data_IF_096722698192
#
_entry.id   IF_096722698192
#
_cell.length_a   1.000
_cell.length_b   1.000
_cell.length_c   1.000
_cell.angle_alpha   90.00
_cell.angle_beta   90.00
_cell.angle_gamma   90.00
#
_symmetry.space_group_name_H-M   'P 1'
#
loop_
_entity.id
_entity.type
_entity.pdbx_description
1 polymer ?
#
# COMPACT_ATOMS: atom_id res chain seq x y z
N UNK A 1 14.46 7.21 20.63
CA UNK A 1 13.62 6.91 21.81
C UNK A 1 13.71 5.80 22.30
N UNK A 2 13.79 5.60 23.48
CA UNK A 2 13.71 3.72 24.06
C UNK A 2 12.64 4.15 25.30
N UNK A 3 11.99 3.01 25.34
CA UNK A 3 11.41 2.23 26.05
C UNK A 3 11.43 0.63 26.33
N UNK A 4 11.50 0.33 27.68
CA UNK A 4 11.40 -1.13 28.22
C UNK A 4 10.21 -0.71 29.33
N UNK A 5 9.95 -2.59 30.04
CA UNK A 5 8.87 -2.51 30.52
C UNK A 5 9.64 -3.55 31.78
N UNK A 6 9.53 -3.44 32.73
CA UNK A 6 9.67 -4.55 33.90
C UNK A 6 11.21 -5.15 33.74
N UNK A 7 11.98 -4.29 33.19
CA UNK A 7 13.49 -5.04 32.23
C UNK A 7 13.64 -5.38 30.94
N UNK A 8 12.68 -5.61 30.13
CA UNK A 8 12.45 -5.70 28.70
C UNK A 8 12.19 -4.47 28.14
N UNK A 9 13.34 -4.29 27.12
CA UNK A 9 13.58 -3.05 26.65
C UNK A 9 12.82 -3.10 24.76
N UNK A 10 11.74 -2.67 24.87
CA UNK A 10 10.42 -2.92 23.60
C UNK A 10 10.72 -2.10 22.56
N UNK A 11 11.25 -0.66 22.58
CA UNK A 11 11.79 -0.20 21.70
C UNK A 11 13.05 0.33 22.28
N UNK A 12 14.41 0.77 21.20
CA UNK A 12 15.41 0.75 21.59
C UNK A 12 16.10 1.62 20.48
N UNK A 13 16.09 3.04 21.18
CA UNK A 13 17.39 3.57 19.86
C UNK A 13 16.25 4.43 18.80
N UNK A 14 15.55 4.18 18.36
CA UNK A 14 14.92 4.44 17.76
C UNK A 14 14.41 6.02 17.33
N UNK A 15 15.49 6.43 16.00
CA UNK A 15 15.17 7.36 15.88
C UNK A 15 14.07 7.59 14.20
N UNK A 16 13.15 8.51 14.23
CA UNK A 16 12.28 8.41 13.19
C UNK A 16 12.21 10.19 12.52
N UNK A 17 11.54 10.48 11.58
CA UNK A 17 11.58 11.98 11.49
C UNK A 17 10.50 11.95 10.00
N UNK A 18 9.49 12.12 10.18
CA UNK A 18 8.08 12.33 9.73
C UNK A 18 7.53 13.88 9.18
N UNK A 19 8.22 13.87 7.95
CA UNK A 19 7.33 15.40 7.41
C UNK A 19 5.97 15.46 6.96
N UNK A 20 5.91 16.47 7.34
CA UNK A 20 4.54 16.96 7.32
C UNK A 20 3.83 16.44 5.34
N UNK A 21 2.66 15.77 5.55
CA UNK A 21 2.07 15.03 4.03
C UNK A 21 2.52 13.74 3.98
N UNK A 22 3.63 13.20 4.50
CA UNK A 22 4.20 12.14 4.43
C UNK A 22 3.31 10.93 5.21
N UNK A 23 3.19 9.76 4.86
CA UNK A 23 2.64 8.35 5.36
C UNK A 23 3.42 7.65 5.77
N UNK A 24 3.47 7.27 6.85
CA UNK A 24 4.32 5.93 7.70
C UNK A 24 3.94 4.87 8.26
N UNK A 25 4.13 3.96 7.98
CA UNK A 25 3.73 2.68 8.25
C UNK A 25 5.13 1.64 9.10
N UNK A 26 4.72 1.63 10.36
CA UNK A 26 5.07 0.51 11.00
C UNK A 26 4.70 -0.63 10.91
N UNK A 27 6.02 -1.34 9.65
CA UNK A 27 6.25 -2.80 9.84
C UNK A 27 6.89 -3.49 10.60
N UNK A 28 6.04 -4.74 11.16
CA UNK A 28 7.46 -5.41 11.94
C UNK A 28 6.10 -6.70 12.79
N UNK A 29 6.88 -7.88 13.10
CA UNK A 29 6.17 -8.75 13.37
C UNK A 29 4.92 -8.56 15.08
N UNK A 30 4.39 -9.28 16.03
CA UNK A 30 3.79 -8.82 16.69
C UNK A 30 4.73 -8.52 18.04
N UNK A 31 4.52 -8.21 18.93
CA UNK A 31 5.64 -7.88 19.88
C UNK A 31 6.50 -6.88 19.84
N UNK A 32 6.61 -6.61 18.22
CA UNK A 32 8.37 -5.50 17.59
C UNK A 32 7.90 -4.01 18.13
N UNK A 33 7.35 -3.88 19.22
CA UNK A 33 7.29 -2.50 19.70
C UNK A 33 5.99 -1.35 18.98
N UNK A 34 5.44 -2.00 17.71
CA UNK A 34 4.79 -0.97 16.92
C UNK A 34 4.09 0.02 17.70
N UNK A 35 2.80 -0.71 18.37
CA UNK A 35 1.64 -0.31 19.51
C UNK A 35 2.42 1.04 20.30
N UNK A 36 4.22 0.33 20.86
CA UNK A 36 4.63 1.04 22.07
C UNK A 36 4.85 1.97 21.35
N UNK A 37 5.15 2.55 19.89
CA UNK A 37 5.64 3.67 19.10
C UNK A 37 4.30 5.04 19.04
N UNK A 38 3.66 4.09 18.15
CA UNK A 38 2.66 4.93 18.71
C UNK A 38 1.52 5.60 20.15
N UNK A 39 1.97 4.95 21.01
CA UNK A 39 1.52 5.24 22.71
C UNK A 39 2.32 6.06 22.92
N UNK A 40 3.34 6.65 22.72
CA UNK A 40 4.42 7.30 22.82
C UNK A 40 4.46 8.49 22.17
N UNK A 41 3.88 8.47 20.80
CA UNK A 41 3.86 9.69 19.73
C UNK A 41 2.65 10.57 20.31
N UNK A 42 1.30 9.54 21.18
CA UNK A 42 0.19 10.18 21.12
C UNK A 42 0.33 10.51 23.01
N UNK A 43 1.44 10.37 23.61
CA UNK A 43 1.52 10.43 24.82
C UNK A 43 0.87 9.85 25.75
N UNK A 44 0.54 8.70 25.46
CA UNK A 44 0.03 7.75 26.32
C UNK A 44 0.76 6.44 27.47
N UNK A 45 2.04 6.99 26.99
CA UNK A 45 3.26 6.36 28.06
C UNK A 45 4.13 7.49 27.70
N UNK A 46 5.54 7.81 28.34
CA UNK A 46 5.98 8.15 28.47
C UNK A 46 7.37 7.67 27.83
N UNK A 47 7.93 8.21 26.86
CA UNK A 47 9.26 7.36 26.57
C UNK A 47 10.37 7.32 27.99
N UNK A 48 11.19 6.10 28.18
CA UNK A 48 12.16 6.38 29.33
C UNK A 48 13.83 7.27 28.76
N UNK A 49 13.57 7.36 27.52
CA UNK A 49 14.92 7.92 27.11
C UNK A 49 14.89 8.36 25.57
N UNK A 50 15.68 10.17 25.11
CA UNK A 50 15.42 10.33 23.72
C UNK A 50 14.02 11.41 24.11
N UNK A 51 13.75 12.24 22.74
CA UNK A 51 12.98 13.53 22.39
C UNK A 51 12.10 12.92 21.42
N UNK A 52 10.47 13.88 21.51
CA UNK A 52 9.60 13.19 20.82
C UNK A 52 9.44 14.71 20.33
N UNK A 53 8.98 15.21 18.74
CA UNK A 53 8.97 16.20 18.77
C UNK A 53 7.77 16.43 17.49
N UNK A 54 6.16 16.50 18.19
CA UNK A 54 5.46 16.92 17.16
C UNK A 54 5.46 18.75 16.82
N UNK A 55 4.69 18.41 15.42
CA UNK A 55 4.39 19.74 14.90
C UNK A 55 5.43 20.93 15.00
N UNK A 56 7.06 20.39 15.59
CA UNK A 56 7.91 21.28 15.84
C UNK A 56 8.09 21.91 17.36
N UNK A 57 7.20 21.53 18.26
CA UNK A 57 6.93 21.06 19.32
C UNK A 57 7.81 20.35 19.85
N UNK A 58 8.40 20.33 21.27
CA UNK A 58 8.83 19.34 22.39
C UNK A 58 7.43 18.67 22.86
N UNK A 59 7.32 17.18 22.94
CA UNK A 59 6.54 16.73 23.85
C UNK A 59 6.90 16.26 25.27
N UNK A 60 5.46 16.70 25.91
CA UNK A 60 5.79 17.19 27.23
C UNK A 60 4.29 16.71 28.31
N UNK A 61 4.35 16.55 29.53
CA UNK A 61 3.47 15.86 30.08
C UNK A 61 2.27 17.29 29.30
N UNK A 62 2.26 18.32 29.41
CA UNK A 62 1.45 19.82 29.08
C UNK A 62 1.45 20.04 27.71
N UNK A 63 1.57 19.03 26.44
CA UNK A 63 1.47 19.36 24.91
C UNK A 63 0.04 19.25 25.14
N UNK A 64 -0.74 19.38 26.04
CA UNK A 64 -2.29 19.23 25.11
C UNK A 64 -2.96 19.44 24.42
N UNK A 65 -2.63 21.10 24.37
CA UNK A 65 -3.04 21.89 22.50
C UNK A 65 -2.61 21.07 20.93
N UNK A 66 -1.08 20.36 21.49
CA UNK A 66 -0.93 20.33 20.12
C UNK A 66 -1.27 18.79 19.96
N UNK A 67 -1.23 18.00 20.98
CA UNK A 67 -2.45 16.99 20.68
C UNK A 67 -3.86 16.96 20.17
N UNK A 68 -4.31 17.82 20.12
CA UNK A 68 -5.81 18.39 19.93
C UNK A 68 -5.90 18.02 18.24
N UNK A 69 -4.39 18.81 17.66
CA UNK A 69 -4.44 18.48 16.71
C UNK A 69 -4.09 17.85 16.26
N UNK A 70 -4.29 16.22 16.28
CA UNK A 70 -3.70 14.59 15.85
C UNK A 70 -4.95 13.84 16.20
N UNK A 71 -5.60 13.31 14.94
CA UNK A 71 -6.56 11.61 14.81
C UNK A 71 -6.16 10.87 15.30
N UNK A 72 -6.06 10.16 16.23
CA UNK A 72 -6.07 8.99 16.23
C UNK A 72 -6.95 7.72 16.70
N UNK A 73 -6.31 6.41 16.47
CA UNK A 73 -7.13 5.08 16.74
C UNK A 73 -6.11 4.29 16.82
N UNK A 74 -6.01 4.09 18.12
CA UNK A 74 -5.21 2.68 18.75
C UNK A 74 -5.84 1.43 19.04
N UNK A 75 -5.78 0.34 18.26
CA UNK A 75 -5.78 -0.80 18.56
C UNK A 75 -7.98 -0.98 18.44
N UNK A 76 -8.40 -1.14 19.08
CA UNK A 76 -9.62 -0.75 18.71
C UNK A 76 -10.05 0.41 19.70
N UNK A 77 -11.29 1.18 18.83
CA UNK A 77 -11.69 2.17 19.50
C UNK A 77 -12.93 2.10 20.67
N UNK A 78 -12.55 2.92 22.04
CA UNK A 78 -13.46 2.79 22.88
C UNK A 78 -14.55 3.98 22.50
N UNK A 79 -15.74 3.34 23.29
CA UNK A 79 -17.07 4.48 23.29
C UNK A 79 -17.49 3.92 24.88
N UNK A 80 -18.17 5.20 24.81
CA UNK A 80 -19.50 4.90 26.27
C UNK A 80 -20.56 4.13 25.74
N UNK A 81 -20.94 2.69 25.36
CA UNK A 81 -21.75 2.11 25.13
C UNK A 81 -22.98 2.27 25.28
N UNK A 82 -22.89 2.71 26.28
CA UNK A 82 -24.73 3.08 26.51
C UNK A 82 -25.21 4.60 26.12
N UNK A 83 -24.21 5.34 25.78
CA UNK A 83 -24.48 6.75 25.20
C UNK A 83 -24.82 6.18 23.38
N UNK A 84 -25.41 7.07 22.95
CA UNK A 84 -25.65 7.21 21.39
C UNK A 84 -24.25 7.41 20.29
N UNK A 85 -24.24 7.28 19.17
CA UNK A 85 -23.30 7.37 18.57
C UNK A 85 -22.69 9.01 18.01
N UNK A 86 -23.89 9.94 18.13
CA UNK A 86 -24.17 11.20 18.34
C UNK A 86 -23.48 11.78 19.64
N UNK A 87 -24.21 11.32 21.10
CA UNK A 87 -23.83 11.67 21.91
C UNK A 87 -22.18 11.55 22.49
N UNK A 88 -21.49 10.67 22.20
CA UNK A 88 -20.42 10.22 22.07
C UNK A 88 -19.42 10.83 21.33
N UNK A 89 -19.76 11.53 19.86
CA UNK A 89 -19.05 12.38 19.35
C UNK A 89 -19.61 13.92 19.85
N UNK A 90 -20.36 14.26 20.60
CA UNK A 90 -20.61 15.17 21.28
C UNK A 90 -19.60 15.18 22.40
N UNK A 91 -19.53 14.34 23.25
CA UNK A 91 -18.77 14.70 24.27
C UNK A 91 -16.91 14.87 23.67
N UNK A 92 -16.58 14.12 22.41
CA UNK A 92 -15.37 14.61 22.02
C UNK A 92 -15.40 15.61 21.67
N UNK A 93 -16.14 16.41 20.67
CA UNK A 93 -16.18 18.02 20.99
C UNK A 93 -15.97 18.64 21.83
N UNK A 94 -16.20 18.14 22.99
CA UNK A 94 -16.34 19.32 24.47
C UNK A 94 -15.27 19.25 24.91
N UNK A 95 -14.71 18.01 25.21
CA UNK A 95 -13.24 17.82 25.60
C UNK A 95 -11.77 18.10 24.73
N UNK A 96 -12.43 17.72 23.55
CA UNK A 96 -11.54 18.74 22.46
C UNK A 96 -11.48 20.58 22.36
N UNK A 97 -12.01 20.76 22.59
CA UNK A 97 -13.01 22.37 22.62
C UNK A 97 -13.29 22.66 21.31
N UNK A 98 -14.04 21.60 20.39
CA UNK A 98 -14.30 21.86 18.92
C UNK A 98 -15.95 22.19 19.30
N UNK A 99 -15.98 23.02 19.52
CA UNK A 99 -17.91 23.41 19.25
C UNK A 99 -18.89 23.59 18.07
N UNK A 100 -18.03 23.24 17.15
CA UNK A 100 -19.00 23.39 15.96
C UNK A 100 -19.81 22.02 16.03
N UNK A 101 -20.78 21.72 16.60
CA UNK A 101 -21.75 20.51 16.46
C UNK A 101 -22.12 20.09 15.27
N UNK A 102 -22.70 20.99 14.28
CA UNK A 102 -23.25 20.94 13.10
C UNK A 102 -22.62 19.81 12.15
N UNK A 103 -21.42 19.75 12.13
CA UNK A 103 -20.23 18.88 11.52
C UNK A 103 -20.46 17.50 11.99
N UNK A 104 -20.47 17.24 13.47
CA UNK A 104 -21.54 15.95 13.64
C UNK A 104 -22.40 14.91 12.88
N UNK A 105 -23.23 15.96 12.52
CA UNK A 105 -24.20 15.48 11.28
C UNK A 105 -23.45 15.09 9.92
N UNK A 106 -22.71 15.85 9.59
CA UNK A 106 -22.31 15.82 8.48
C UNK A 106 -20.64 14.41 8.97
N UNK A 107 -20.53 14.49 9.43
CA UNK A 107 -19.13 13.13 9.60
C UNK A 107 -20.35 11.87 9.74
N UNK A 108 -20.78 12.18 10.37
CA UNK A 108 -21.98 10.93 10.08
C UNK A 108 -22.32 10.15 8.72
N UNK A 109 -22.94 11.43 8.22
CA UNK A 109 -22.96 11.00 7.08
C UNK A 109 -22.08 10.21 6.01
N UNK A 110 -20.91 11.00 5.91
CA UNK A 110 -19.52 10.62 5.71
C UNK A 110 -19.29 8.99 5.83
N UNK A 111 -19.17 8.77 6.94
CA UNK A 111 -19.03 7.40 7.96
C UNK A 111 -20.54 6.37 7.36
N UNK A 112 -21.18 6.65 7.11
CA UNK A 112 -22.28 6.08 6.75
C UNK A 112 -23.31 5.42 7.94
N UNK A 113 -23.29 6.28 8.71
CA UNK A 113 -23.77 6.03 10.24
C UNK A 113 -24.61 6.98 10.58
N UNK A 114 -25.16 7.70 9.60
CA UNK A 114 -26.71 8.73 10.27
C UNK A 114 -27.63 8.26 10.47
N UNK A 115 -28.23 7.31 10.36
CA UNK A 115 -29.36 6.22 10.39
C UNK A 115 -29.44 5.69 11.52
N UNK A 116 -28.33 5.57 12.38
CA UNK A 116 -27.70 5.22 13.37
C UNK A 116 -27.20 5.93 14.40
N UNK A 117 -27.24 7.29 14.43
CA UNK A 117 -27.05 8.21 15.62
C UNK A 117 -27.49 8.07 16.72
N UNK A 118 -28.69 7.86 16.59
CA UNK A 118 -29.34 7.95 18.05
C UNK A 118 -29.51 6.41 18.81
N UNK A 119 -28.67 5.46 18.12
CA UNK A 119 -28.46 3.96 18.52
C UNK A 119 -27.55 3.80 19.79
N UNK A 120 -27.52 3.36 20.95
CA UNK A 120 -26.59 3.17 21.53
C UNK A 120 -25.31 2.32 21.08
N UNK A 121 -24.11 2.86 21.54
CA UNK A 121 -22.97 2.47 20.72
C UNK A 121 -23.02 0.39 20.98
N UNK A 122 -23.75 0.74 22.33
CA UNK A 122 -23.32 -1.42 22.45
C UNK A 122 -24.09 -1.86 21.96
N UNK A 123 -25.24 -1.06 20.89
CA UNK A 123 -26.05 -2.31 19.88
C UNK A 123 -25.09 -2.14 18.35
N UNK A 124 -23.99 -1.73 18.24
CA UNK A 124 -23.45 -1.21 17.22
C UNK A 124 -22.23 -2.90 16.69
N UNK A 125 -22.75 -2.96 15.89
CA UNK A 125 -21.81 -4.41 15.19
C UNK A 125 -20.19 -3.19 15.32
N UNK A 126 -19.13 -4.45 15.32
CA UNK A 126 -17.71 -4.07 15.37
C UNK A 126 -17.05 -3.05 13.82
N UNK A 127 -17.76 -3.39 12.43
CA UNK A 127 -17.81 -2.35 11.54
C UNK A 127 -18.20 -0.97 11.86
N UNK A 128 -19.51 -0.96 12.77
CA UNK A 128 -20.00 0.02 12.97
C UNK A 128 -19.06 0.52 14.18
N UNK A 129 -18.82 0.01 15.31
CA UNK A 129 -17.66 0.81 15.82
C UNK A 129 -16.30 1.33 15.55
N UNK A 130 -15.74 0.50 14.36
CA UNK A 130 -14.93 1.02 13.40
C UNK A 130 -15.05 2.45 12.79
N UNK A 131 -16.52 2.37 12.17
CA UNK A 131 -16.40 4.00 11.68
C UNK A 131 -17.10 4.69 11.95
N UNK A 132 -17.82 4.61 12.90
CA UNK A 132 -17.54 5.48 14.39
C UNK A 132 -16.32 6.25 14.66
N UNK A 133 -15.12 5.54 15.12
CA UNK A 133 -13.95 5.60 14.97
C UNK A 133 -13.08 6.73 14.45
N UNK A 134 -13.23 6.45 13.01
CA UNK A 134 -13.12 6.77 11.78
C UNK A 134 -13.78 8.26 12.18
N UNK A 135 -15.10 8.52 12.01
CA UNK A 135 -15.91 9.81 12.04
C UNK A 135 -15.18 10.42 12.92
N UNK A 136 -14.74 9.91 14.22
CA UNK A 136 -14.24 10.60 15.62
C UNK A 136 -12.78 11.58 15.38
N UNK A 137 -11.97 10.47 14.65
CA UNK A 137 -10.87 10.93 14.11
C UNK A 137 -11.06 12.14 13.17
N UNK A 138 -12.18 12.18 12.37
CA UNK A 138 -11.93 13.64 11.56
C UNK A 138 -12.49 14.73 11.43
N UNK A 139 -13.66 14.26 12.69
CA UNK A 139 -14.46 15.32 13.42
C UNK A 139 -13.71 16.40 13.60
N UNK A 140 -12.97 16.53 14.36
CA UNK A 140 -11.81 17.63 14.70
C UNK A 140 -11.45 18.34 13.74
N UNK A 141 -11.64 18.16 12.46
CA UNK A 141 -10.56 18.48 10.81
C UNK A 141 -9.51 18.60 11.36
N UNK A 142 -8.40 17.30 12.12
CA UNK A 142 -7.13 17.76 12.19
C UNK A 142 -6.18 18.14 11.13
N UNK A 143 -5.06 18.65 11.22
CA UNK A 143 -4.63 19.59 10.16
C UNK A 143 -3.57 18.22 9.15
N UNK A 144 -4.07 16.86 9.58
CA UNK A 144 -3.00 15.77 8.94
C UNK A 144 -4.43 15.17 7.77
N UNK A 145 -5.61 15.89 7.55
CA UNK A 145 -6.45 14.38 6.93
C UNK A 145 -6.90 15.00 5.40
N UNK A 146 -6.38 16.19 4.95
CA UNK A 146 -6.19 16.15 3.25
C UNK A 146 -4.65 15.39 2.57
N UNK A 147 -5.43 14.19 1.95
CA UNK A 147 -3.88 14.10 1.24
C UNK A 147 -3.33 14.86 0.21
N UNK A 148 -2.47 14.84 -0.56
CA UNK A 148 -2.36 15.94 -1.62
C UNK A 148 -1.98 14.76 -2.61
N UNK A 149 -2.66 15.19 -4.04
CA UNK A 149 -2.87 14.79 -5.40
C UNK A 149 -1.77 14.17 -5.23
N UNK A 150 -0.76 14.87 -5.36
CA UNK A 150 1.01 14.02 -5.75
C UNK A 150 0.63 12.69 -4.79
N UNK A 151 0.69 12.66 -3.62
CA UNK A 151 0.72 11.54 -2.56
C UNK A 151 -0.13 10.70 -3.21
N UNK A 152 -1.19 10.93 -3.69
CA UNK A 152 -2.18 9.35 -4.44
C UNK A 152 -2.07 8.83 -5.41
N UNK A 153 -1.56 10.32 -6.12
CA UNK A 153 -0.84 10.22 -7.35
C UNK A 153 0.09 8.60 -7.27
N UNK A 154 1.20 9.03 -6.85
CA UNK A 154 2.09 8.13 -6.02
C UNK A 154 2.12 6.64 -5.46
N UNK A 155 0.96 6.70 -4.51
CA UNK A 155 0.22 5.55 -4.36
C UNK A 155 -0.36 4.39 -5.15
N UNK A 156 -0.97 5.40 -6.11
CA UNK A 156 -1.59 4.33 -7.18
C UNK A 156 -0.85 3.73 -8.31
N UNK A 157 0.69 4.93 -8.78
CA UNK A 157 1.77 4.12 -9.14
C UNK A 157 2.88 3.16 -8.57
N UNK A 158 1.77 3.03 -6.85
CA UNK A 158 2.79 1.85 -6.57
C UNK A 158 1.68 0.27 -6.63
N UNK A 159 0.34 0.89 -6.38
CA UNK A 159 0.08 -0.40 -5.97
C UNK A 159 -0.70 -0.53 -7.24
N UNK A 160 -0.82 -0.37 -8.30
CA UNK A 160 -1.62 -0.57 -9.84
C UNK A 160 -0.79 -1.02 -10.50
N UNK A 161 0.53 -1.12 -10.74
CA UNK A 161 1.47 -2.22 -10.61
C UNK A 161 1.72 -3.31 -10.03
N UNK A 162 1.35 -3.63 -9.04
CA UNK A 162 1.28 -4.48 -7.97
C UNK A 162 0.04 -5.34 -8.55
N UNK A 163 -0.88 -5.03 -8.76
CA UNK A 163 -2.18 -5.70 -8.66
C UNK A 163 -2.12 -6.51 -9.86
N UNK A 164 -1.50 -5.76 -11.55
CA UNK A 164 -1.53 -6.38 -12.60
C UNK A 164 -0.54 -7.14 -12.61
N UNK A 165 0.86 -7.09 -12.09
CA UNK A 165 1.90 -8.20 -12.17
C UNK A 165 1.79 -9.41 -11.59
N UNK A 166 0.70 -9.21 -10.25
CA UNK A 166 -0.25 -10.25 -9.42
C UNK A 166 -1.46 -11.14 -10.42
N UNK A 167 -1.83 -10.25 -11.68
CA UNK A 167 -2.85 -10.89 -12.41
C UNK A 167 -1.96 -11.47 -13.50
N UNK A 168 -1.04 -10.47 -14.06
CA UNK A 168 -0.24 -11.90 -14.89
C UNK A 168 0.26 -12.74 -14.72
N UNK A 169 0.64 -13.18 -13.26
CA UNK A 169 1.06 -14.15 -12.45
C UNK A 169 0.30 -15.50 -12.76
N UNK A 170 -1.18 -14.75 -11.80
CA UNK A 170 -2.19 -15.71 -12.72
C UNK A 170 -2.41 -16.23 -13.60
N UNK A 171 -2.45 -14.85 -14.68
CA UNK A 171 -2.88 -15.66 -16.42
C UNK A 171 -1.45 -16.54 -16.87
N UNK A 172 -0.39 -16.38 -16.46
CA UNK A 172 0.64 -17.34 -17.02
C UNK A 172 0.37 -18.74 -16.24
N UNK A 173 -0.18 -18.17 -14.55
CA UNK A 173 -0.04 -19.87 -14.05
C UNK A 173 -1.05 -20.55 -14.64
N UNK A 174 -2.49 -20.16 -15.16
CA UNK A 174 -3.58 -20.43 -15.69
C UNK A 174 -3.21 -20.81 -17.24
N UNK A 175 -2.43 -20.20 -17.89
CA UNK A 175 -2.13 -20.57 -19.25
C UNK A 175 -1.11 -22.02 -19.34
N UNK A 176 -0.38 -22.07 -18.22
CA UNK A 176 0.63 -22.87 -18.21
C UNK A 176 -0.26 -23.99 -17.89
N UNK A 177 -0.79 -23.91 -16.52
CA UNK A 177 -1.56 -25.17 -16.24
C UNK A 177 -2.34 -25.60 -17.12
N UNK A 178 -3.64 -25.30 -17.98
CA UNK A 178 -3.96 -25.66 -19.02
C UNK A 178 -3.39 -26.27 -20.37
N UNK A 179 -1.97 -25.73 -20.70
CA UNK A 179 -1.13 -26.69 -21.35
C UNK A 179 -0.25 -27.94 -20.80
N UNK A 180 -0.36 -27.79 -19.52
CA UNK A 180 -0.04 -29.36 -18.84
C UNK A 180 -1.33 -30.06 -18.97
N UNK A 181 -2.29 -29.76 -18.74
CA UNK A 181 -3.73 -30.61 -18.12
C UNK A 181 -4.11 -31.10 -19.51
N UNK A 182 -4.46 -30.10 -20.75
CA UNK A 182 -5.33 -30.52 -21.92
C UNK A 182 -4.05 -30.92 -23.09
N UNK A 183 -4.36 -32.18 -23.60
CA UNK A 183 -3.70 -33.09 -24.67
C UNK A 183 -3.20 -31.78 -26.06
N UNK A 184 -3.19 -31.22 -25.58
CA UNK A 184 -2.37 -30.13 -26.64
C UNK A 184 -1.02 -30.28 -27.35
N UNK A 185 -0.31 -30.95 -26.18
CA UNK A 185 0.99 -31.93 -26.79
C UNK A 185 1.13 -32.44 -27.97
N UNK A 186 -0.43 -33.44 -27.99
CA UNK A 186 -0.25 -34.54 -28.71
C UNK A 186 -0.61 -34.08 -29.91
N UNK A 187 -1.54 -32.58 -30.68
CA UNK A 187 -1.64 -31.95 -31.86
C UNK A 187 -0.29 -31.24 -31.99
N UNK A 188 0.15 -30.79 -31.22
CA UNK A 188 1.74 -29.43 -31.61
C UNK A 188 2.56 -30.47 -32.00
N UNK A 189 2.73 -31.26 -32.01
CA UNK A 189 3.49 -32.62 -32.07
C UNK A 189 3.35 -33.49 -33.51
N UNK A 190 2.11 -32.85 -33.85
CA UNK A 190 1.29 -33.21 -35.74
C UNK A 190 2.22 -32.15 -36.75
N UNK A 191 2.54 -30.99 -36.45
CA UNK A 191 2.90 -29.98 -37.11
C UNK A 191 4.14 -29.78 -36.54
N UNK A 192 5.18 -29.29 -37.76
CA UNK A 192 6.44 -29.24 -37.56
C UNK A 192 6.85 -27.59 -37.55
N UNK A 193 6.18 -27.46 -36.54
CA UNK A 193 6.59 -25.50 -36.09
C UNK A 193 7.62 -25.55 -34.77
N UNK A 194 7.91 -23.93 -35.33
CA UNK A 194 9.68 -23.67 -35.25
C UNK A 194 9.40 -23.61 -33.86
N UNK A 195 9.68 -24.28 -33.18
CA UNK A 195 9.50 -24.24 -31.16
C UNK A 195 9.88 -23.13 -30.67
N UNK A 196 10.95 -22.61 -31.48
CA UNK A 196 11.31 -21.13 -30.92
C UNK A 196 10.38 -19.92 -30.88
N UNK A 197 9.77 -20.09 -32.88
CA UNK A 197 9.21 -18.67 -33.39
C UNK A 197 7.62 -19.03 -32.15
N UNK A 198 7.37 -20.40 -31.92
CA UNK A 198 5.97 -20.52 -30.75
C UNK A 198 6.29 -19.74 -29.65
N UNK A 199 7.72 -20.09 -28.94
CA UNK A 199 7.21 -19.20 -27.64
C UNK A 199 7.93 -17.72 -27.75
N UNK A 200 8.59 -17.59 -29.02
CA UNK A 200 8.82 -16.07 -29.40
C UNK A 200 7.28 -15.29 -29.14
N UNK A 201 6.69 -15.68 -30.04
CA UNK A 201 5.04 -14.88 -30.23
C UNK A 201 4.28 -15.11 -28.97
N UNK A 202 4.30 -15.88 -28.16
CA UNK A 202 3.52 -15.91 -26.71
C UNK A 202 4.41 -15.21 -25.53
N UNK A 203 5.12 -15.05 -25.42
CA UNK A 203 5.82 -14.04 -25.01
C UNK A 203 5.54 -12.28 -25.15
N UNK A 204 5.64 -12.41 -26.87
CA UNK A 204 5.14 -11.10 -27.57
C UNK A 204 3.64 -10.78 -27.00
N UNK A 205 2.50 -12.12 -26.89
CA UNK A 205 1.32 -11.69 -26.22
C UNK A 205 1.34 -11.18 -25.28
N UNK A 206 2.25 -12.00 -24.35
CA UNK A 206 1.79 -11.97 -22.78
C UNK A 206 2.08 -10.47 -22.50
N UNK A 207 3.50 -10.04 -23.34
CA UNK A 207 3.68 -8.67 -22.62
C UNK A 207 3.09 -7.69 -23.14
N UNK A 208 2.39 -7.71 -24.60
CA UNK A 208 1.51 -6.93 -25.36
C UNK A 208 0.32 -6.66 -24.31
N UNK A 209 0.12 -7.88 -24.15
CA UNK A 209 -1.50 -7.53 -23.20
C UNK A 209 -1.18 -7.39 -21.89
N UNK A 210 -0.41 -7.83 -21.08
CA UNK A 210 0.08 -6.84 -19.93
C UNK A 210 0.26 -5.01 -19.85
N UNK A 211 1.34 -4.91 -21.01
CA UNK A 211 1.31 -3.38 -21.32
C UNK A 211 0.17 -2.49 -21.54
N UNK A 212 -0.69 -3.13 -22.44
CA UNK A 212 -2.27 -2.65 -22.54
C UNK A 212 -2.95 -2.49 -21.58
N UNK A 213 -2.94 -3.57 -20.66
CA UNK A 213 -4.08 -3.66 -19.53
C UNK A 213 -3.47 -2.41 -18.65
N UNK A 214 -1.96 -2.53 -18.43
CA UNK A 214 -1.66 -1.50 -17.27
C UNK A 214 -1.96 0.04 -17.94
N UNK A 215 -1.62 0.19 -19.19
CA UNK A 215 -2.27 1.43 -19.76
C UNK A 215 -3.65 1.92 -19.63
N UNK A 216 -4.94 0.74 -19.77
CA UNK A 216 -6.00 1.33 -19.31
C UNK A 216 -6.51 1.62 -18.10
N UNK A 217 -5.54 0.74 -16.89
CA UNK A 217 -5.65 0.48 -15.29
C UNK A 217 -5.38 2.28 -15.06
N UNK A 218 -4.24 2.60 -15.65
CA UNK A 218 -3.57 3.91 -15.19
C UNK A 218 -4.62 5.26 -15.98
N UNK A 219 -5.06 4.88 -16.59
CA UNK A 219 -5.94 6.10 -17.43
C UNK A 219 -7.12 5.71 -16.94
N UNK A 220 -7.75 4.69 -16.30
CA UNK A 220 -9.27 4.51 -15.39
C UNK A 220 -8.94 5.20 -14.00
N UNK A 221 -7.83 4.30 -13.42
CA UNK A 221 -7.49 5.46 -11.81
C UNK A 221 -7.32 6.90 -11.97
N UNK A 222 -6.43 7.20 -13.08
CA UNK A 222 -6.84 8.79 -13.22
C UNK A 222 -7.65 9.45 -13.29
N UNK A 223 -8.21 9.69 -14.38
CA UNK A 223 -10.13 9.54 -14.43
C UNK A 223 -10.75 9.75 -13.64
N UNK A 224 -10.97 8.42 -12.52
CA UNK A 224 -11.90 8.21 -11.42
C UNK A 224 -10.94 9.15 -10.53
N UNK A 225 -9.75 9.40 -10.05
CA UNK A 225 -8.89 10.43 -8.89
C UNK A 225 -9.65 11.88 -9.48
N UNK A 226 -9.19 12.04 -10.52
CA UNK A 226 -9.75 13.63 -11.30
C UNK A 226 -10.99 14.30 -10.56
N UNK A 227 -11.93 13.26 -11.37
CA UNK A 227 -13.46 13.07 -11.24
C UNK A 227 -14.01 13.45 -10.02
N UNK A 228 -13.69 12.24 -8.61
CA UNK A 228 -13.97 12.23 -7.26
C UNK A 228 -13.63 13.29 -6.87
N UNK A 229 -12.06 13.97 -6.83
CA UNK A 229 -11.76 15.15 -5.92
C UNK A 229 -12.56 16.21 -6.70
N UNK A 230 -12.95 16.21 -7.90
CA UNK A 230 -14.11 17.56 -8.36
C UNK A 230 -15.11 17.47 -8.06
N UNK A 231 -15.91 16.08 -7.96
CA UNK A 231 -17.06 16.35 -7.45
C UNK A 231 -17.16 15.96 -5.49
N UNK A 232 -16.02 16.12 -4.80
CA UNK A 232 -15.82 16.03 -3.38
C UNK A 232 -15.32 16.26 -2.19
N UNK A 233 -14.15 17.25 -3.06
CA UNK A 233 -13.09 17.99 -2.75
C UNK A 233 -11.92 17.12 -1.69
N UNK A 234 -11.54 16.20 -2.22
CA UNK A 234 -11.23 14.95 -1.42
C UNK A 234 -9.62 15.50 -0.70
N UNK A 235 -9.04 15.75 -2.08
CA UNK A 235 -7.58 16.31 -2.16
C UNK A 235 -7.35 17.69 -1.24
N UNK A 236 -6.13 18.05 -0.77
CA UNK A 236 -5.52 19.49 -0.46
C UNK A 236 -4.96 20.29 -1.61
N UNK A 237 -4.82 19.74 -2.49
CA UNK A 237 -4.87 20.26 -3.87
C UNK A 237 -5.58 19.53 -5.34
N UNK A 238 -6.23 20.63 -6.07
CA UNK A 238 -6.88 20.31 -7.23
C UNK A 238 -5.75 19.93 -8.45
N UNK A 239 -5.98 18.97 -9.33
CA UNK A 239 -5.33 18.37 -10.60
C UNK A 239 -4.61 19.54 -11.06
N UNK A 240 -3.46 19.57 -10.98
CA UNK A 240 -2.37 20.75 -12.55
C UNK A 240 -2.33 20.43 -13.41
N UNK A 241 -2.79 20.48 -14.46
CA UNK A 241 -2.16 20.26 -15.83
C UNK A 241 -0.45 20.19 -16.28
N UNK A 242 0.50 21.05 -15.21
CA UNK A 242 1.64 21.25 -15.08
C UNK A 242 2.50 19.41 -14.85
N UNK A 243 1.78 18.63 -14.02
CA UNK A 243 1.98 17.34 -13.52
C UNK A 243 1.81 16.03 -14.28
N UNK A 244 1.43 16.84 -15.66
CA UNK A 244 0.50 15.90 -16.63
C UNK A 244 2.05 14.95 -17.37
N UNK A 245 3.45 15.74 -17.46
CA UNK A 245 4.42 15.20 -18.16
C UNK A 245 4.84 14.25 -17.04
N UNK A 246 5.31 14.63 -16.38
CA UNK A 246 5.87 13.32 -14.85
C UNK A 246 4.71 12.11 -14.54
N UNK A 247 3.88 12.50 -14.80
CA UNK A 247 2.28 11.70 -14.87
C UNK A 247 2.96 10.49 -15.79
N UNK A 248 2.67 11.01 -17.08
CA UNK A 248 3.35 10.31 -18.20
C UNK A 248 4.42 9.18 -18.14
N UNK A 249 5.46 10.24 -17.73
CA UNK A 249 6.90 9.58 -17.84
C UNK A 249 6.81 8.49 -16.62
N UNK A 250 6.24 8.60 -15.24
CA UNK A 250 6.38 7.69 -14.31
C UNK A 250 4.95 6.10 -14.66
N UNK A 251 3.79 6.43 -15.49
CA UNK A 251 3.33 5.52 -15.76
C UNK A 251 4.13 4.76 -17.35
N UNK A 252 4.65 5.13 -17.88
CA UNK A 252 5.66 4.97 -18.50
C UNK A 252 6.71 4.24 -18.72
N UNK A 253 7.19 4.26 -17.53
CA UNK A 253 8.52 3.37 -16.59
C UNK A 253 7.88 2.60 -16.46
N UNK A 254 6.90 2.15 -15.57
CA UNK A 254 6.37 1.40 -15.02
C UNK A 254 5.58 0.15 -15.82
N UNK A 255 5.00 0.93 -16.71
CA UNK A 255 4.47 0.10 -17.69
C UNK A 255 5.42 -0.62 -18.93
N UNK A 256 6.88 0.12 -18.78
CA UNK A 256 7.88 -0.96 -19.50
C UNK A 256 8.37 -2.14 -18.68
N UNK A 257 8.16 -1.59 -17.54
CA UNK A 257 9.38 -2.35 -16.19
C UNK A 257 8.18 -3.74 -15.75
N UNK A 258 6.87 -3.69 -15.96
CA UNK A 258 6.20 -4.47 -15.62
C UNK A 258 5.85 -5.71 -16.52
N UNK A 259 6.10 -4.98 -18.03
CA UNK A 259 6.11 -5.36 -19.31
C UNK A 259 7.38 -6.50 -19.16
N UNK A 260 8.61 -6.20 -18.97
CA UNK A 260 10.24 -6.74 -18.87
C UNK A 260 9.90 -7.79 -17.71
N UNK A 261 9.37 -7.52 -16.85
CA UNK A 261 9.43 -8.31 -15.35
C UNK A 261 8.12 -9.58 -15.37
N UNK A 262 7.24 -9.52 -16.74
CA UNK A 262 6.17 -10.23 -16.61
C UNK A 262 7.03 -11.49 -17.52
N UNK A 263 7.81 -10.91 -18.14
CA UNK A 263 8.12 -12.15 -19.34
C UNK A 263 8.84 -13.34 -18.49
N UNK A 264 9.96 -12.75 -17.07
CA UNK A 264 10.86 -13.14 -16.58
C UNK A 264 10.18 -14.72 -16.06
N UNK A 265 8.62 -14.69 -15.52
CA UNK A 265 8.07 -15.24 -14.64
C UNK A 265 7.39 -16.20 -15.82
N UNK A 266 6.75 -16.37 -16.82
CA UNK A 266 6.88 -17.08 -18.08
C UNK A 266 8.04 -18.18 -18.42
N UNK A 267 9.03 -17.20 -18.55
CA UNK A 267 10.43 -18.30 -19.06
C UNK A 267 10.62 -19.21 -17.53
N UNK A 268 10.46 -18.53 -16.26
CA UNK A 268 10.58 -19.23 -14.75
C UNK A 268 9.69 -20.95 -14.99
N UNK A 269 9.11 -20.68 -15.18
CA UNK A 269 7.01 -21.21 -15.43
C UNK A 269 7.54 -22.58 -15.81
N UNK A 270 7.77 -22.21 -17.77
CA UNK A 270 8.24 -23.08 -18.55
C UNK A 270 9.78 -23.83 -18.37
N UNK A 271 10.86 -23.59 -17.52
CA UNK A 271 11.93 -23.79 -17.39
C UNK A 271 11.32 -25.39 -16.07
N UNK A 272 10.47 -25.16 -15.20
CA UNK A 272 11.09 -25.49 -14.34
C UNK A 272 9.40 -26.63 -14.15
N UNK A 273 8.41 -26.50 -15.66
CA UNK A 273 7.53 -26.92 -15.85
C UNK A 273 6.29 -27.16 -14.60
N UNK A 274 6.79 -26.43 -13.79
CA UNK A 274 5.78 -25.74 -12.48
C UNK A 274 5.31 -24.40 -11.98
N UNK A 275 4.32 -24.37 -11.64
CA UNK A 275 3.37 -23.26 -11.40
C UNK A 275 3.92 -22.88 -9.85
N UNK A 276 4.45 -23.38 -9.00
CA UNK A 276 4.99 -22.80 -7.71
C UNK A 276 6.24 -21.16 -8.28
N UNK A 277 6.81 -22.25 -9.20
CA UNK A 277 7.98 -21.36 -9.63
C UNK A 277 7.90 -20.03 -9.89
N UNK A 278 7.28 -19.94 -10.90
CA UNK A 278 6.74 -18.92 -11.87
C UNK A 278 6.23 -17.87 -10.46
N UNK A 279 5.34 -18.21 -9.34
CA UNK A 279 4.91 -17.48 -8.62
C UNK A 279 5.74 -16.64 -7.73
N UNK A 280 6.84 -17.74 -7.24
CA UNK A 280 8.04 -17.27 -6.35
C UNK A 280 8.87 -16.63 -7.38
N UNK A 281 9.12 -16.57 -8.29
CA UNK A 281 10.04 -15.63 -8.87
C UNK A 281 9.58 -14.12 -9.25
N UNK A 282 8.42 -14.16 -9.77
CA UNK A 282 7.41 -12.86 -9.60
C UNK A 282 7.52 -12.17 -7.81
N UNK A 283 7.29 -12.78 -6.94
CA UNK A 283 7.07 -12.38 -5.58
C UNK A 283 9.22 -11.79 -5.21
N UNK A 284 9.43 -12.21 -5.45
CA UNK A 284 11.02 -11.91 -5.62
C UNK A 284 11.45 -10.81 -6.29
N UNK A 285 10.61 -10.95 -7.91
CA UNK A 285 11.07 -9.36 -8.21
C UNK A 285 10.24 -8.18 -7.79
N UNK A 286 8.92 -8.78 -7.43
CA UNK A 286 8.62 -7.56 -6.98
C UNK A 286 8.93 -7.08 -5.98
N UNK A 287 9.78 -7.89 -5.02
CA UNK A 287 10.52 -7.30 -3.73
C UNK A 287 11.72 -6.53 -4.04
N UNK A 288 12.16 -7.27 -5.04
CA UNK A 288 13.43 -6.61 -5.30
C UNK A 288 13.15 -4.99 -6.09
N UNK A 289 11.94 -5.01 -6.85
CA UNK A 289 11.59 -3.52 -7.19
C UNK A 289 10.85 -2.30 -6.37
N UNK A 290 10.17 -2.68 -5.21
CA UNK A 290 10.13 -2.28 -3.79
C UNK A 290 11.28 -1.56 -3.31
N UNK A 291 12.05 -2.40 -3.40
CA UNK A 291 13.76 -1.99 -2.43
C UNK A 291 14.35 -1.11 -3.46
N UNK A 292 14.66 -1.28 -4.98
CA UNK A 292 14.82 -0.46 -5.52
C UNK A 292 13.99 1.37 -5.66
N UNK A 293 12.76 0.98 -6.01
CA UNK A 293 11.89 1.88 -5.45
C UNK A 293 12.03 3.02 -4.20
N UNK A 294 12.17 2.47 -3.12
CA UNK A 294 12.43 2.83 -2.07
C UNK A 294 13.77 3.83 -1.63
N UNK A 295 14.47 3.81 -2.80
CA UNK A 295 16.19 4.25 -1.96
C UNK A 295 15.83 5.47 -2.69
N UNK A 296 15.24 5.91 -4.10
CA UNK A 296 15.65 6.95 -4.60
C UNK A 296 14.01 8.30 -4.22
N UNK A 297 14.81 9.49 -4.29
CA UNK A 297 13.87 10.83 -3.91
C UNK A 297 12.54 11.15 -4.94
N UNK A 298 13.54 11.23 -6.44
CA UNK A 298 12.76 10.96 -7.62
C UNK A 298 12.30 9.86 -7.74
N UNK A 299 10.56 9.26 -7.75
CA UNK A 299 10.26 8.23 -7.99
C UNK A 299 9.74 8.13 -9.40
N UNK A 300 11.37 7.91 -10.11
CA UNK A 300 11.40 7.78 -11.43
C UNK A 300 12.05 6.52 -12.07
N UNK A 301 11.68 5.14 -12.47
CA UNK A 301 12.18 4.28 -12.35
C UNK A 301 13.35 4.67 -13.09
N UNK A 302 14.64 4.70 -13.33
CA UNK A 302 15.66 4.52 -13.98
C UNK A 302 15.54 3.66 -14.84
N UNK A 303 16.03 3.17 -15.71
CA UNK A 303 16.55 2.28 -17.06
C UNK A 303 17.21 1.75 -15.88
N UNK A 304 18.47 1.83 -15.47
CA UNK A 304 19.56 1.09 -14.88
C UNK A 304 19.23 0.54 -13.79
N UNK A 305 17.91 0.89 -13.06
CA UNK A 305 17.33 -0.16 -12.03
C UNK A 305 16.78 -1.03 -12.38
N UNK A 306 15.90 -1.20 -13.56
CA UNK A 306 14.91 -2.17 -14.49
C UNK A 306 16.27 -3.05 -14.86
N UNK A 307 17.02 -2.75 -15.42
CA UNK A 307 17.94 -3.53 -15.84
C UNK A 307 18.77 -4.33 -14.77
N UNK A 308 19.16 -3.42 -13.35
CA UNK A 308 19.37 -4.37 -12.16
C UNK A 308 19.06 -5.28 -11.69
N UNK A 309 17.84 -5.18 -11.47
CA UNK A 309 16.48 -5.88 -11.02
C UNK A 309 16.33 -7.22 -11.84
N UNK A 310 16.21 -6.80 -13.09
CA UNK A 310 16.29 -8.03 -14.15
C UNK A 310 17.57 -8.76 -13.86
N UNK A 311 18.69 -8.00 -14.25
CA UNK A 311 19.87 -8.64 -13.73
C UNK A 311 20.16 -9.66 -12.22
N UNK A 312 20.03 -9.13 -11.25
CA UNK A 312 19.52 -9.51 -9.91
C UNK A 312 18.84 -10.98 -9.72
N UNK A 313 17.93 -10.70 -10.81
CA UNK A 313 16.98 -12.13 -10.83
C UNK A 313 17.42 -13.13 -11.11
N UNK A 314 18.30 -12.69 -12.35
CA UNK A 314 19.04 -13.15 -13.62
C UNK A 314 20.01 -14.06 -12.89
N UNK A 315 20.59 -13.43 -12.05
CA UNK A 315 21.59 -14.32 -10.48
C UNK A 315 21.19 -15.10 -10.23
N UNK A 316 20.75 -14.84 -9.26
CA UNK A 316 19.86 -15.32 -7.69
C UNK A 316 18.98 -16.95 -8.73
N UNK A 317 18.37 -16.79 -9.68
CA UNK A 317 18.09 -17.54 -10.17
C UNK A 317 19.34 -19.11 -10.81
N UNK A 318 20.39 -17.68 -11.33
CA UNK A 318 21.21 -19.17 -11.94
C UNK A 318 22.03 -20.06 -10.64
N UNK A 319 22.20 -18.84 -9.78
CA UNK A 319 22.48 -19.60 -8.16
C UNK A 319 21.90 -20.78 -7.83
N UNK A 320 20.56 -20.62 -7.74
CA UNK A 320 19.82 -21.34 -7.06
C UNK A 320 19.63 -22.18 -7.90
N UNK A 321 19.56 -22.41 -9.85
CA UNK A 321 19.69 -23.62 -10.49
C UNK A 321 21.24 -24.21 -10.50
N UNK A 322 22.17 -23.68 -10.26
CA UNK A 322 23.49 -24.22 -10.04
C UNK A 322 23.68 -25.47 -8.73
N UNK A 323 22.56 -24.74 -7.87
CA UNK A 323 22.64 -25.96 -6.76
C UNK A 323 21.72 -27.12 -6.66
N UNK A 324 21.57 -27.27 -7.92
CA UNK A 324 19.89 -28.23 -7.61
C UNK A 324 20.49 -29.34 -9.18
N UNK A 325 21.32 -28.69 -10.07
CA UNK A 325 21.58 -29.53 -11.34
C UNK A 325 22.69 -29.99 -10.62
N UNK A 326 24.11 -29.65 -9.68
CA UNK A 326 24.82 -30.54 -9.05
C UNK A 326 24.13 -31.98 -8.34
N UNK A 327 22.91 -31.76 -8.19
CA UNK A 327 22.25 -32.85 -7.22
C UNK A 327 21.73 -33.89 -7.79
N UNK A 328 21.91 -33.87 -8.79
CA UNK A 328 21.40 -34.76 -10.37
C UNK A 328 22.66 -35.53 -11.15
N UNK A 329 23.60 -35.61 -10.34
CA UNK A 329 24.84 -36.52 -11.11
C UNK A 329 24.86 -36.99 -9.80
#
# INVERSE_FOLDING_TARGET
MTKSYKNKTVVDGVSLHVKRGEIYGCVGPNGAGKSTIMKMLLNLIPADSGEIYLFGEKLTDRSYECLKRMGSIIENPYFYDRMTARQNLEMYCDYMGYHNRERIGEVLEEVSLHHAENKPVSQFSLGMKQRLAIARAILTKPEQTKDSFASMFQMTSILLPFLFLVYAAVLTATFVIGEYNTRTITILFACPLNKKQLIAAKLIIIAGFTAAAMAAGYLLCCGYLIGADAAFDMLEDSFQPALLPRFASAAGSSILACAILSLWSFIAGMIKKSVPAAIISILLVFFLRQVMLSKDSLIQESIGQIAAAALITAIAMYVVFRKKVTAID
#
